data_IF_974335671894
#
_entry.id   IF_974335671894
#
_cell.length_a   1.000
_cell.length_b   1.000
_cell.length_c   1.000
_cell.angle_alpha   90.00
_cell.angle_beta   90.00
_cell.angle_gamma   90.00
#
_symmetry.space_group_name_H-M   'P 1'
#
loop_
_entity.id
_entity.type
_entity.pdbx_description
1 polymer ?
#
# COMPACT_ATOMS: atom_id res chain seq x y z
N UNK A 1 16.95 15.20 -7.08
CA UNK A 1 17.53 15.47 -5.94
C UNK A 1 16.74 14.79 -4.73
N UNK A 2 18.04 14.57 -3.66
CA UNK A 2 17.43 13.17 -2.51
C UNK A 2 16.61 13.79 -1.72
N UNK A 3 16.16 15.22 -1.43
CA UNK A 3 15.26 15.52 -0.44
C UNK A 3 15.80 15.54 0.75
N UNK A 4 17.13 15.03 1.31
CA UNK A 4 17.71 14.39 2.42
C UNK A 4 16.86 13.84 3.56
N UNK A 5 15.60 13.15 2.97
CA UNK A 5 15.40 12.19 2.93
C UNK A 5 15.66 10.74 3.49
N UNK A 6 15.18 10.00 4.74
CA UNK A 6 15.53 8.00 4.64
C UNK A 6 14.73 7.78 3.82
N UNK A 7 15.45 6.62 2.90
CA UNK A 7 14.70 6.04 2.43
C UNK A 7 13.59 4.87 3.18
N UNK A 8 12.51 4.73 2.52
CA UNK A 8 11.26 4.00 2.75
C UNK A 8 10.30 3.20 2.50
N UNK A 9 10.56 1.70 2.75
CA UNK A 9 9.58 0.55 2.20
C UNK A 9 8.51 0.36 3.10
N UNK A 10 7.96 -0.09 1.98
CA UNK A 10 6.07 -0.03 2.02
C UNK A 10 5.43 -1.03 1.18
N UNK A 11 4.34 -1.06 1.56
CA UNK A 11 3.71 -1.93 0.45
C UNK A 11 2.19 -1.16 -0.06
N UNK A 12 2.34 -1.47 -1.57
CA UNK A 12 1.31 -0.97 -2.40
C UNK A 12 -0.07 -1.83 -2.48
N UNK A 13 -0.84 -1.40 -1.53
CA UNK A 13 -2.53 -2.70 -1.75
C UNK A 13 -3.62 -2.22 -2.30
N UNK A 14 -4.09 -3.05 -2.92
CA UNK A 14 -5.03 -2.75 -3.98
C UNK A 14 -6.43 -2.21 -3.29
N UNK A 15 -7.37 -1.41 -3.42
CA UNK A 15 -8.55 -1.24 -2.56
C UNK A 15 -9.56 -1.85 -3.36
N UNK A 16 -9.84 -2.96 -2.72
CA UNK A 16 -10.65 -3.68 -3.15
C UNK A 16 -11.52 -4.04 -1.87
N UNK A 17 -13.03 -4.16 -1.96
CA UNK A 17 -14.66 -4.26 -0.84
C UNK A 17 -14.36 -5.68 -0.54
N UNK A 18 -13.19 -6.00 0.41
CA UNK A 18 -12.66 -7.00 0.99
C UNK A 18 -11.61 -6.84 2.36
N UNK A 19 -11.80 -7.65 3.02
CA UNK A 19 -11.21 -7.33 4.46
C UNK A 19 -9.80 -7.45 4.06
N UNK A 20 -9.11 -7.88 2.97
CA UNK A 20 -7.60 -7.95 2.64
C UNK A 20 -6.70 -7.27 2.43
N UNK A 21 -6.70 -5.94 2.24
CA UNK A 21 -6.28 -4.74 1.74
C UNK A 21 -5.78 -4.43 3.98
N UNK A 22 -6.80 -4.31 4.43
CA UNK A 22 -6.43 -4.28 5.60
C UNK A 22 -5.90 -5.15 6.09
N UNK A 23 -6.03 -6.87 6.17
CA UNK A 23 -5.04 -7.34 6.55
C UNK A 23 -3.73 -7.24 6.26
N UNK A 24 -3.30 -6.90 4.43
CA UNK A 24 -2.12 -6.74 4.39
C UNK A 24 -1.52 -5.25 5.13
N UNK A 25 -1.99 -4.66 5.39
CA UNK A 25 -1.35 -3.10 5.99
C UNK A 25 -1.44 -3.57 7.24
N UNK A 26 -1.66 -4.23 8.13
CA UNK A 26 -1.47 -4.92 9.59
C UNK A 26 -0.72 -5.87 9.40
N UNK A 27 -0.14 -6.70 8.88
CA UNK A 27 0.71 -7.80 8.29
C UNK A 27 2.31 -6.54 8.01
N UNK A 28 1.88 -5.88 7.25
CA UNK A 28 3.23 -4.65 6.64
C UNK A 28 3.34 -3.73 8.07
N UNK A 29 2.73 -3.24 9.36
CA UNK A 29 3.28 -2.96 10.53
C UNK A 29 3.78 -3.86 11.10
N UNK A 30 3.62 -4.87 11.15
CA UNK A 30 4.27 -5.28 11.98
C UNK A 30 5.66 -6.85 11.33
N UNK A 31 5.39 -6.32 9.82
CA UNK A 31 7.37 -6.26 8.87
C UNK A 31 7.89 -5.06 9.38
N UNK A 32 7.72 -4.06 10.19
CA UNK A 32 8.28 -2.98 9.88
C UNK A 32 8.36 -2.02 8.95
N UNK A 33 6.94 -2.28 7.84
CA UNK A 33 7.24 -1.43 7.05
C UNK A 33 6.63 0.23 7.10
N UNK A 34 7.00 1.07 6.25
CA UNK A 34 7.04 2.51 7.30
C UNK A 34 5.48 3.06 6.35
N UNK A 35 5.15 2.79 5.14
CA UNK A 35 3.98 3.52 4.84
C UNK A 35 3.20 2.30 3.44
N UNK A 36 2.31 2.34 3.78
CA UNK A 36 1.24 1.89 3.01
C UNK A 36 0.32 2.78 2.10
N UNK A 37 0.88 2.31 0.75
CA UNK A 37 0.35 3.24 -0.46
C UNK A 37 -1.28 2.86 -0.69
N UNK A 38 -2.23 3.91 -1.29
CA UNK A 38 -3.24 2.78 -1.40
C UNK A 38 -3.56 3.41 -2.37
N UNK A 39 -3.90 2.58 -3.84
CA UNK A 39 -4.39 3.04 -5.39
C UNK A 39 -5.93 4.14 -5.55
N UNK A 40 -5.95 5.15 -5.41
CA UNK A 40 -6.89 6.04 -5.82
C UNK A 40 -7.88 6.03 -7.19
N UNK A 41 -7.29 5.52 -8.08
CA UNK A 41 -7.56 5.22 -9.41
C UNK A 41 -8.73 3.84 -9.98
N UNK A 42 -10.33 4.10 -9.46
CA UNK A 42 -11.61 3.30 -9.95
C UNK A 42 -11.74 3.05 -11.08
N UNK A 43 -10.73 2.88 -11.92
CA UNK A 43 -11.05 3.07 -13.62
C UNK A 43 -10.26 1.30 -14.09
N UNK A 44 -9.05 0.93 -12.96
CA UNK A 44 -8.39 -0.24 -13.62
C UNK A 44 -9.79 -1.35 -14.07
N UNK A 45 -10.39 -1.42 -14.89
CA UNK A 45 -11.20 -2.14 -15.71
C UNK A 45 -10.21 -4.21 -15.62
N UNK A 46 -9.06 -3.85 -15.26
CA UNK A 46 -8.20 -4.98 -15.33
C UNK A 46 -8.03 -5.56 -14.68
N UNK A 47 -8.37 -5.75 -13.26
CA UNK A 47 -9.34 -6.70 -12.62
C UNK A 47 -11.07 -6.48 -13.30
N UNK A 48 -10.78 -7.07 -14.17
CA UNK A 48 -11.99 -6.83 -15.32
C UNK A 48 -13.14 -7.51 -14.53
#
# INVERSE_FOLDING_TARGET
MDYRQPVRFGVFVTPEATERPLQMAALADELGYEVVGVQDHPYQRRFF
#
